data_IF_647992165411
#
_entry.id   IF_647992165411
#
_cell.length_a   1.000
_cell.length_b   1.000
_cell.length_c   1.000
_cell.angle_alpha   90.00
_cell.angle_beta   90.00
_cell.angle_gamma   90.00
#
_symmetry.space_group_name_H-M   'P 1'
#
loop_
_entity.id
_entity.type
_entity.pdbx_description
1 polymer ?
#
# COMPACT_ATOMS: atom_id res chain seq x y z
N UNK A 1 -23.14 -18.62 -10.85
CA UNK A 1 -22.05 -18.61 -10.41
C UNK A 1 -21.41 -17.80 -11.03
N UNK A 2 -20.46 -16.49 -10.44
CA UNK A 2 -19.94 -15.99 -11.60
C UNK A 2 -18.35 -16.59 -11.39
N UNK A 3 -17.89 -16.05 -12.74
CA UNK A 3 -16.50 -16.56 -13.24
C UNK A 3 -15.45 -16.59 -12.86
N UNK A 4 -15.67 -15.93 -11.72
CA UNK A 4 -14.46 -15.61 -10.49
C UNK A 4 -14.54 -16.41 -9.50
N UNK A 5 -15.99 -17.00 -9.10
CA UNK A 5 -15.87 -17.88 -8.00
C UNK A 5 -15.82 -19.42 -9.13
N UNK A 6 -15.78 -19.52 -10.37
CA UNK A 6 -15.09 -20.60 -10.36
C UNK A 6 -13.96 -21.02 -10.44
N UNK A 7 -13.17 -19.17 -11.35
CA UNK A 7 -12.03 -19.71 -10.88
C UNK A 7 -11.22 -19.32 -9.88
N UNK A 8 -11.98 -18.96 -8.36
CA UNK A 8 -11.66 -19.01 -6.97
C UNK A 8 -11.47 -20.80 -6.70
N UNK A 9 -12.73 -20.90 -6.78
CA UNK A 9 -12.71 -22.82 -6.47
C UNK A 9 -11.53 -23.50 -7.21
N UNK A 10 -11.72 -23.29 -8.45
CA UNK A 10 -10.51 -23.84 -9.31
C UNK A 10 -8.65 -23.78 -8.67
N UNK A 11 -8.43 -22.49 -8.09
CA UNK A 11 -7.40 -22.34 -7.65
C UNK A 11 -6.84 -22.57 -6.25
N UNK A 12 -8.00 -22.70 -5.40
CA UNK A 12 -8.18 -23.10 -4.11
C UNK A 12 -8.06 -24.93 -4.05
N UNK A 13 -8.12 -25.60 -5.18
CA UNK A 13 -8.64 -26.90 -5.23
C UNK A 13 -9.99 -27.34 -4.67
N UNK A 14 -10.77 -26.61 -4.48
CA UNK A 14 -12.33 -27.03 -4.08
C UNK A 14 -13.20 -27.64 -5.44
N UNK A 15 -12.60 -27.88 -6.44
CA UNK A 15 -12.88 -28.38 -7.58
C UNK A 15 -12.61 -29.85 -7.82
N UNK A 16 -13.19 -30.62 -7.95
CA UNK A 16 -13.38 -32.33 -7.89
C UNK A 16 -12.48 -32.45 -9.67
N UNK A 17 -11.27 -33.37 -9.66
CA UNK A 17 -10.51 -33.50 -11.28
C UNK A 17 -11.52 -33.26 -12.58
N UNK A 18 -12.76 -33.49 -12.38
CA UNK A 18 -13.25 -33.54 -13.48
C UNK A 18 -14.21 -31.93 -13.47
N UNK A 19 -14.42 -31.72 -13.07
CA UNK A 19 -14.82 -30.59 -12.58
C UNK A 19 -13.69 -29.28 -13.33
N UNK A 20 -12.42 -29.26 -12.85
CA UNK A 20 -11.63 -28.75 -13.22
C UNK A 20 -11.16 -28.57 -14.63
N UNK A 21 -10.92 -29.65 -15.14
CA UNK A 21 -10.71 -30.42 -16.69
C UNK A 21 -11.80 -29.60 -17.29
N UNK A 22 -12.96 -29.69 -17.29
CA UNK A 22 -14.34 -29.09 -17.66
C UNK A 22 -14.01 -27.89 -17.65
N UNK A 23 -13.76 -27.51 -16.77
CA UNK A 23 -13.83 -25.54 -16.52
C UNK A 23 -12.32 -25.00 -17.48
N UNK A 24 -11.02 -26.21 -16.97
CA UNK A 24 -10.11 -25.56 -18.38
C UNK A 24 -10.17 -25.26 -19.53
N UNK A 25 -11.21 -26.42 -20.18
CA UNK A 25 -11.44 -26.87 -21.77
C UNK A 25 -12.50 -25.35 -21.98
N UNK A 26 -13.15 -25.29 -20.78
CA UNK A 26 -14.57 -24.41 -21.16
C UNK A 26 -13.63 -22.21 -21.18
N UNK A 27 -12.11 -23.04 -20.64
CA UNK A 27 -11.39 -21.22 -20.88
C UNK A 27 -10.91 -21.02 -21.83
N UNK A 28 -10.44 -22.11 -23.05
CA UNK A 28 -9.79 -22.57 -24.02
C UNK A 28 -10.84 -22.36 -25.14
N UNK A 29 -11.84 -22.33 -24.68
CA UNK A 29 -12.60 -22.24 -25.96
C UNK A 29 -13.46 -21.10 -26.09
N UNK A 30 -13.13 -20.38 -24.62
CA UNK A 30 -13.94 -18.87 -24.84
C UNK A 30 -12.67 -18.09 -24.91
N UNK A 31 -11.80 -17.68 -26.43
CA UNK A 31 -10.56 -16.58 -26.36
C UNK A 31 -11.20 -15.60 -26.36
N UNK A 32 -12.35 -14.91 -26.82
CA UNK A 32 -13.25 -13.48 -26.55
C UNK A 32 -13.77 -13.44 -25.05
N UNK A 33 -13.29 -14.09 -23.89
CA UNK A 33 -14.13 -14.02 -22.97
C UNK A 33 -13.24 -12.26 -22.37
N UNK A 34 -14.46 -11.58 -21.75
CA UNK A 34 -13.66 -10.46 -21.08
C UNK A 34 -13.26 -10.56 -19.80
N UNK A 35 -13.62 -11.24 -19.34
CA UNK A 35 -12.76 -11.68 -17.96
C UNK A 35 -11.37 -12.68 -17.68
N UNK A 36 -11.59 -13.52 -18.58
CA UNK A 36 -10.10 -14.06 -19.32
C UNK A 36 -9.41 -13.00 -19.94
N UNK A 37 -9.90 -12.05 -20.59
CA UNK A 37 -8.29 -11.06 -21.37
C UNK A 37 -8.51 -10.36 -20.16
N UNK A 38 -9.06 -9.79 -19.01
CA UNK A 38 -9.04 -9.07 -17.61
C UNK A 38 -7.63 -9.82 -17.01
N UNK A 39 -7.86 -11.05 -16.56
CA UNK A 39 -6.91 -12.22 -16.34
C UNK A 39 -5.62 -12.26 -16.39
N UNK A 40 -5.65 -12.15 -18.21
CA UNK A 40 -4.43 -12.76 -18.61
C UNK A 40 -3.39 -11.29 -18.67
N UNK A 41 -4.37 -10.25 -19.36
CA UNK A 41 -3.62 -8.87 -18.87
C UNK A 41 -2.99 -8.44 -16.88
N UNK A 42 -3.98 -8.87 -16.00
CA UNK A 42 -3.44 -8.82 -14.73
C UNK A 42 -2.45 -9.71 -14.49
N UNK A 43 -1.96 -11.11 -15.64
CA UNK A 43 -1.11 -11.61 -14.52
C UNK A 43 0.15 -11.44 -15.49
N UNK A 44 0.27 -11.10 -16.91
CA UNK A 44 1.24 -10.26 -17.79
C UNK A 44 1.79 -8.88 -17.10
N UNK A 45 1.11 -8.23 -16.35
CA UNK A 45 1.23 -7.19 -15.74
C UNK A 45 1.38 -7.59 -14.26
N UNK A 46 1.12 -8.27 -13.47
CA UNK A 46 1.35 -9.13 -11.94
C UNK A 46 3.32 -9.19 -12.44
N UNK A 47 3.33 -9.95 -12.85
CA UNK A 47 5.02 -10.25 -13.11
C UNK A 47 6.12 -9.21 -12.96
N UNK A 48 5.47 -7.96 -13.83
CA UNK A 48 6.18 -6.70 -13.78
C UNK A 48 6.12 -6.04 -12.80
N UNK A 49 5.08 -6.19 -11.76
CA UNK A 49 5.07 -5.37 -10.60
C UNK A 49 5.31 -6.13 -9.46
N UNK A 50 5.41 -7.43 -10.05
CA UNK A 50 6.27 -8.73 -8.76
C UNK A 50 7.53 -8.21 -8.45
N UNK A 51 8.42 -7.84 -10.04
CA UNK A 51 9.98 -7.79 -9.79
C UNK A 51 9.80 -5.64 -9.99
N UNK A 52 8.90 -5.17 -9.38
CA UNK A 52 9.10 -3.56 -9.04
C UNK A 52 8.72 -3.66 -7.25
N UNK A 53 8.48 -4.80 -6.98
CA UNK A 53 7.60 -4.81 -5.63
C UNK A 53 6.52 -4.18 -5.28
N UNK A 54 5.94 -3.91 -6.05
CA UNK A 54 4.01 -3.20 -5.91
C UNK A 54 3.45 -3.90 -5.28
N UNK A 55 3.41 -5.09 -5.67
CA UNK A 55 2.63 -5.87 -4.75
C UNK A 55 3.27 -5.80 -3.17
N UNK A 56 3.84 -5.61 -2.49
CA UNK A 56 4.21 -5.94 -1.59
C UNK A 56 3.34 -4.10 -0.52
N UNK A 57 2.14 -4.21 -0.07
CA UNK A 57 1.69 -2.76 0.32
C UNK A 57 2.40 -2.52 1.27
N UNK A 58 3.45 -0.78 1.25
CA UNK A 58 4.35 -0.25 2.00
C UNK A 58 5.62 -0.56 1.24
N UNK A 59 6.13 0.18 1.84
CA UNK A 59 7.71 0.90 1.34
C UNK A 59 8.41 0.43 2.23
N UNK A 60 9.64 -0.30 1.74
CA UNK A 60 11.14 -0.41 2.70
C UNK A 60 11.62 0.47 2.45
N UNK A 61 13.01 0.89 3.56
CA UNK A 61 14.04 1.70 3.02
C UNK A 61 14.72 1.20 1.97
N UNK A 62 15.06 0.20 1.33
CA UNK A 62 15.78 -0.13 0.43
C UNK A 62 14.60 0.10 -0.88
N UNK A 63 13.62 0.34 -1.38
CA UNK A 63 12.79 0.85 -2.15
C UNK A 63 12.78 2.38 -2.07
N UNK A 64 12.78 2.75 -0.83
CA UNK A 64 13.19 4.59 -0.89
C UNK A 64 14.52 5.13 -1.24
N UNK A 65 15.96 3.87 -1.09
CA UNK A 65 17.16 4.22 -1.62
C UNK A 65 17.18 3.78 -3.36
N UNK A 66 16.35 2.92 -3.75
CA UNK A 66 16.34 2.62 -5.01
C UNK A 66 15.68 3.78 -5.79
N UNK A 67 14.36 4.37 -5.62
CA UNK A 67 13.97 5.46 -6.26
C UNK A 67 14.99 6.65 -6.40
N UNK A 68 15.85 6.50 -4.79
CA UNK A 68 16.78 7.79 -4.68
C UNK A 68 17.87 7.56 -6.02
N UNK A 69 18.27 6.58 -6.24
CA UNK A 69 19.44 5.90 -7.21
C UNK A 69 18.66 5.83 -8.43
N UNK A 70 17.77 5.94 -8.75
CA UNK A 70 16.97 5.75 -10.27
C UNK A 70 16.91 7.12 -10.57
N UNK A 71 17.18 8.45 -9.46
CA UNK A 71 17.77 10.17 -10.23
C UNK A 71 16.23 10.36 -9.72
N UNK A 72 15.23 9.73 -8.63
CA UNK A 72 14.15 10.63 -8.54
C UNK A 72 14.34 11.51 -7.38
N UNK A 73 13.79 12.90 -7.39
CA UNK A 73 13.64 13.98 -6.10
C UNK A 73 13.04 13.13 -4.96
N UNK A 74 13.67 12.67 -4.46
CA UNK A 74 12.57 12.42 -2.95
C UNK A 74 13.02 13.08 -1.61
N UNK A 75 12.06 13.59 -1.36
CA UNK A 75 12.25 14.25 -0.30
C UNK A 75 11.51 13.36 1.01
N UNK A 76 12.32 13.39 1.73
CA UNK A 76 12.21 12.50 3.06
C UNK A 76 11.77 13.67 4.42
N UNK A 77 10.49 13.39 4.97
CA UNK A 77 10.02 13.83 6.60
C UNK A 77 10.28 12.82 7.57
N UNK A 78 11.56 12.87 8.31
CA UNK A 78 11.11 12.13 9.73
C UNK A 78 10.35 12.37 10.62
N UNK A 79 9.16 11.55 11.02
CA UNK A 79 8.28 12.14 11.77
C UNK A 79 8.24 11.51 12.98
N UNK A 80 9.31 10.48 13.10
CA UNK A 80 10.17 10.35 14.54
C UNK A 80 9.04 9.54 15.75
N UNK A 81 8.87 9.56 16.69
CA UNK A 81 8.08 8.68 17.38
C UNK A 81 6.64 9.13 17.42
N UNK A 82 6.04 8.28 17.70
CA UNK A 82 4.00 9.13 17.48
C UNK A 82 3.83 10.46 18.25
N UNK A 83 3.04 10.98 18.15
CA UNK A 83 2.51 12.30 18.29
C UNK A 83 1.92 13.38 17.56
N UNK A 84 2.41 14.50 17.97
CA UNK A 84 1.89 15.68 17.14
C UNK A 84 3.22 16.44 16.16
N UNK A 85 3.35 16.59 15.42
CA UNK A 85 4.77 16.81 13.85
C UNK A 85 4.18 18.14 13.17
N UNK A 86 5.17 18.36 12.98
CA UNK A 86 5.31 19.86 11.74
C UNK A 86 5.90 19.18 11.03
N UNK A 87 4.90 19.59 10.08
CA UNK A 87 5.70 18.55 8.15
C UNK A 87 6.22 19.96 7.38
N UNK A 88 7.54 19.52 6.75
CA UNK A 88 7.86 20.42 5.96
C UNK A 88 7.44 19.38 4.93
N UNK A 89 6.87 20.36 4.01
CA UNK A 89 6.93 19.49 2.73
C UNK A 89 7.97 20.35 1.58
N UNK A 90 8.33 20.07 0.38
CA UNK A 90 9.07 20.34 -0.57
C UNK A 90 7.83 20.10 -1.38
N UNK A 91 7.76 20.89 -2.50
CA UNK A 91 7.05 21.26 -3.89
C UNK A 91 7.84 20.59 -4.72
N UNK A 92 9.27 20.59 -4.89
CA UNK A 92 9.86 20.19 -5.50
C UNK A 92 9.98 18.98 -5.90
N UNK A 93 9.81 18.19 -4.98
CA UNK A 93 10.50 16.67 -5.25
C UNK A 93 9.14 15.91 -6.15
N UNK A 94 9.64 14.40 -6.54
CA UNK A 94 8.87 13.94 -7.24
C UNK A 94 8.17 12.72 -6.17
N UNK A 95 8.51 12.54 -4.75
CA UNK A 95 8.42 12.00 -4.11
C UNK A 95 8.40 12.32 -2.82
N UNK A 96 7.30 12.09 -1.80
CA UNK A 96 8.02 12.48 -0.60
C UNK A 96 7.27 11.45 0.26
N UNK A 97 8.29 11.23 1.57
CA UNK A 97 8.36 9.35 2.18
C UNK A 97 8.52 9.98 3.27
N UNK A 98 7.32 9.84 3.92
CA UNK A 98 7.31 9.60 5.83
C UNK A 98 7.99 8.91 6.84
N UNK A 99 8.73 8.52 7.16
CA UNK A 99 8.61 8.15 8.36
C UNK A 99 8.21 7.98 9.38
N UNK A 100 7.87 6.79 10.15
CA UNK A 100 7.00 6.96 11.55
C UNK A 100 7.88 6.08 12.10
N UNK A 101 8.13 6.30 13.25
CA UNK A 101 9.14 5.48 14.63
C UNK A 101 7.70 4.56 15.31
N UNK A 102 7.73 3.55 14.85
CA UNK A 102 6.65 2.74 15.73
C UNK A 102 7.13 2.37 16.94
N UNK A 103 8.83 1.91 17.08
CA UNK A 103 8.97 1.80 18.27
C UNK A 103 9.10 0.31 18.57
N UNK A 104 8.74 -0.55 17.67
CA UNK A 104 8.06 -1.52 18.49
C UNK A 104 8.96 -2.46 16.48
N UNK A 105 9.89 -3.61 17.26
CA UNK A 105 10.53 -4.48 16.48
C UNK A 105 9.68 -5.80 16.55
N UNK A 106 9.18 -6.01 17.69
CA UNK A 106 7.88 -7.55 17.41
C UNK A 106 6.72 -7.60 16.48
N UNK A 107 6.85 -6.44 15.50
CA UNK A 107 5.33 -6.46 14.25
C UNK A 107 6.34 -6.27 13.36
N UNK A 108 5.82 -6.98 12.37
CA UNK A 108 6.13 -7.61 10.70
C UNK A 108 5.28 -6.62 9.70
N UNK A 109 4.22 -6.08 10.29
CA UNK A 109 2.73 -5.51 9.26
C UNK A 109 1.67 -5.43 10.24
N UNK A 110 1.35 -4.12 10.23
CA UNK A 110 0.13 -3.22 10.46
C UNK A 110 -0.85 -2.71 9.27
N UNK A 111 -1.87 -2.27 9.66
CA UNK A 111 -2.91 -1.44 9.26
C UNK A 111 -3.22 0.23 9.48
N UNK A 112 -2.72 1.02 8.32
CA UNK A 112 -2.73 2.51 8.62
C UNK A 112 -3.92 2.71 7.99
N UNK A 113 -4.25 3.70 8.96
CA UNK A 113 -5.40 4.25 8.68
C UNK A 113 -4.91 6.23 8.63
N UNK A 114 -5.26 6.79 7.33
CA UNK A 114 -4.93 8.19 7.36
C UNK A 114 -5.73 8.83 6.79
N UNK A 115 -6.20 9.95 7.79
CA UNK A 115 -7.48 11.13 7.80
C UNK A 115 -7.25 11.99 7.00
N UNK A 116 -6.52 12.92 5.98
CA UNK A 116 -6.56 14.22 5.77
C UNK A 116 -8.00 15.11 5.88
N UNK A 117 -7.97 16.01 7.00
CA UNK A 117 -8.84 16.35 7.80
C UNK A 117 -9.38 17.75 6.92
N UNK A 118 -8.41 18.30 5.79
CA UNK A 118 -9.29 19.24 5.13
C UNK A 118 -9.80 19.06 3.95
N UNK A 119 -9.78 17.52 3.53
CA UNK A 119 -10.65 16.58 2.10
C UNK A 119 -11.64 16.18 2.78
N UNK A 120 -12.11 15.90 3.93
CA UNK A 120 -12.78 14.83 4.57
C UNK A 120 -12.33 12.95 3.92
N UNK A 121 -11.11 13.05 3.56
CA UNK A 121 -10.75 11.83 3.28
C UNK A 121 -10.10 10.97 4.09
N UNK A 122 -10.77 9.56 4.44
CA UNK A 122 -10.17 8.81 5.18
C UNK A 122 -9.77 7.56 3.94
N UNK A 123 -8.80 6.82 4.46
CA UNK A 123 -7.88 5.64 3.84
C UNK A 123 -7.43 4.86 4.57
N UNK A 124 -7.64 3.57 4.66
CA UNK A 124 -7.01 2.65 5.41
C UNK A 124 -6.31 1.61 3.69
N UNK A 125 -4.95 1.47 4.53
CA UNK A 125 -3.96 0.92 3.97
C UNK A 125 -3.86 -0.17 4.57
N UNK A 126 -4.23 -1.37 4.21
CA UNK A 126 -3.79 -2.81 5.17
C UNK A 126 -2.73 -3.07 4.53
N UNK A 127 -2.24 -4.31 5.41
CA UNK A 127 -0.71 -5.09 5.57
C UNK A 127 0.58 -4.20 5.36
N UNK A 128 0.12 -3.08 6.08
CA UNK A 128 1.79 -2.22 5.86
C UNK A 128 2.56 -3.16 6.32
N UNK A 129 3.88 -3.19 5.47
CA UNK A 129 4.96 -3.71 6.49
C UNK A 129 6.04 -2.59 7.20
N UNK A 130 6.07 -2.88 8.45
CA UNK A 130 7.09 -2.44 9.30
C UNK A 130 8.24 -2.82 9.00
N UNK A 131 9.53 -2.07 9.02
CA UNK A 131 10.99 -2.24 8.66
C UNK A 131 11.54 -2.80 9.96
N UNK A 132 12.98 -3.59 9.94
CA UNK A 132 13.45 -4.27 11.08
C UNK A 132 13.82 -3.27 11.93
N UNK A 133 13.86 -1.76 11.73
CA UNK A 133 14.01 -1.00 12.52
C UNK A 133 12.53 -0.62 13.34
N UNK A 134 11.77 -0.97 13.08
CA UNK A 134 10.46 -0.66 13.85
C UNK A 134 9.65 0.76 13.34
N UNK A 135 10.42 1.11 11.86
CA UNK A 135 9.72 2.12 11.29
C UNK A 135 8.67 1.97 10.02
N UNK A 136 7.77 2.36 9.96
CA UNK A 136 7.12 2.91 8.73
C UNK A 136 7.61 3.45 7.71
N UNK A 137 7.16 3.00 6.34
CA UNK A 137 7.69 4.32 5.28
C UNK A 137 6.48 4.55 4.68
N UNK A 138 5.60 5.05 4.83
CA UNK A 138 4.41 6.22 3.93
C UNK A 138 5.45 6.78 3.16
N UNK A 139 4.83 6.48 1.64
CA UNK A 139 5.60 7.25 0.30
C UNK A 139 4.40 7.52 -0.25
N UNK A 140 4.47 8.50 -0.77
CA UNK A 140 3.70 9.37 -1.53
C UNK A 140 4.12 10.00 -2.85
N UNK A 141 3.34 10.23 -4.18
CA UNK A 141 3.70 11.04 -5.23
C UNK A 141 3.23 12.32 -4.51
N UNK A 142 3.92 13.13 -5.23
CA UNK A 142 4.12 14.91 -5.14
C UNK A 142 2.65 15.42 -4.89
N UNK A 143 1.77 15.02 -6.16
CA UNK A 143 0.68 15.90 -5.65
C UNK A 143 -0.38 14.92 -4.60
N UNK A 144 0.03 14.02 -4.29
CA UNK A 144 -0.99 13.37 -3.28
C UNK A 144 -0.38 14.18 -1.66
N UNK A 145 0.68 14.29 -1.93
CA UNK A 145 2.23 15.21 -0.65
C UNK A 145 0.90 16.18 -1.02
N UNK A 146 1.15 17.06 -1.76
CA UNK A 146 0.55 18.37 -1.55
C UNK A 146 -1.37 18.68 -1.09
N UNK A 147 -2.28 17.04 -1.55
CA UNK A 147 -3.38 17.43 -0.64
C UNK A 147 -3.41 17.00 0.54
N UNK A 148 -2.38 15.93 0.76
CA UNK A 148 -2.17 15.96 2.12
C UNK A 148 -1.16 17.01 3.65
N UNK A 149 -0.56 17.60 2.67
CA UNK A 149 0.44 18.77 3.57
C UNK A 149 0.88 19.89 2.90
N UNK A 150 0.12 20.11 1.91
CA UNK A 150 -0.13 21.54 1.67
C UNK A 150 -1.37 22.32 1.45
N UNK A 151 -1.23 23.54 1.58
CA UNK A 151 -1.96 25.17 2.06
C UNK A 151 -2.82 24.55 3.57
N UNK A 152 -2.14 24.02 4.39
CA UNK A 152 -2.47 23.18 6.07
C UNK A 152 -3.26 22.23 5.68
N UNK A 153 -3.10 21.41 5.29
CA UNK A 153 -3.62 20.25 5.55
C UNK A 153 -3.46 19.48 6.55
N UNK A 154 -3.77 19.55 7.75
CA UNK A 154 -3.66 18.74 8.66
C UNK A 154 -3.85 16.78 8.33
N UNK A 155 -3.25 16.28 8.62
CA UNK A 155 -3.23 14.60 8.48
C UNK A 155 -3.08 13.60 9.68
N UNK A 156 -3.87 12.88 10.32
CA UNK A 156 -3.87 12.11 11.41
C UNK A 156 -3.79 10.64 10.85
N UNK A 157 -2.67 10.01 10.91
CA UNK A 157 -2.36 8.80 10.79
C UNK A 157 -2.55 7.76 12.13
N UNK A 158 -3.34 6.87 12.16
CA UNK A 158 -3.47 5.97 13.30
C UNK A 158 -2.82 4.42 12.48
N UNK A 159 -1.72 3.82 13.29
CA UNK A 159 -1.08 2.82 13.16
C UNK A 159 -2.35 1.68 14.16
N UNK A 160 -2.69 0.61 13.61
CA UNK A 160 -3.62 -0.53 14.00
C UNK A 160 -2.59 -2.26 13.69
N UNK A 161 -2.66 -2.75 15.49
CA UNK A 161 -2.38 -3.89 15.19
C UNK A 161 -3.03 -4.67 14.10
N UNK A 162 -2.05 -5.98 13.80
CA UNK A 162 -3.24 -7.10 12.67
C UNK A 162 -3.97 -7.97 13.55
N UNK A 163 -4.51 -7.93 15.08
CA UNK A 163 -5.04 -8.89 15.94
C UNK A 163 -6.55 -9.01 15.28
N UNK A 164 -6.99 -9.53 16.28
CA UNK A 164 -8.52 -9.54 16.08
C UNK A 164 -9.33 -8.59 16.78
N UNK A 165 -8.74 -7.57 17.38
CA UNK A 165 -9.01 -6.98 18.54
C UNK A 165 -8.45 -5.46 17.27
N UNK A 166 -7.39 -5.66 16.68
CA UNK A 166 -7.39 -3.99 15.47
C UNK A 166 -7.40 -2.92 16.52
N UNK A 167 -6.40 -2.80 17.67
CA UNK A 167 -6.20 -2.14 18.91
C UNK A 167 -4.90 -0.58 18.06
N UNK A 168 -5.72 0.45 17.87
CA UNK A 168 -4.61 1.85 17.60
C UNK A 168 -3.50 1.52 18.76
N UNK A 169 -2.34 1.10 17.99
CA UNK A 169 -1.33 1.17 18.99
C UNK A 169 -0.31 2.33 18.53
N UNK A 170 -0.37 2.93 17.93
CA UNK A 170 0.19 4.87 17.74
C UNK A 170 -0.33 5.64 16.76
N UNK A 171 0.03 7.16 17.17
CA UNK A 171 -0.86 8.29 16.36
C UNK A 171 0.07 8.88 15.94
N UNK A 172 -0.19 9.82 14.69
CA UNK A 172 0.55 10.49 14.43
C UNK A 172 -0.59 11.94 13.96
N UNK A 173 -0.18 12.93 14.40
CA UNK A 173 -0.83 14.50 14.49
C UNK A 173 -0.09 15.70 13.86
N UNK A 174 -0.02 15.11 12.07
CA UNK A 174 0.60 16.32 11.40
C UNK A 174 0.55 17.53 11.05
N UNK A 175 0.63 18.29 11.21
CA UNK A 175 0.42 19.72 10.65
C UNK A 175 1.63 20.07 10.01
N UNK A 176 0.86 21.00 8.95
CA UNK A 176 1.99 21.72 7.78
C UNK A 176 2.67 22.71 8.61
N UNK A 177 3.99 23.12 7.83
CA UNK A 177 5.00 24.02 8.79
C UNK A 177 4.20 25.31 8.17
N UNK A 178 4.19 26.34 8.70
CA UNK A 178 3.77 27.58 8.29
C UNK A 178 4.21 28.21 7.25
#
# INVERSE_FOLDING_TARGET
MTRLHELDAYLTGEMSEAEADAFEQALFDAPDDADLAFFDRLARHGAKLVEHGTWNIGVSRQHVEALAAAGHKVHIFDAGPPGQRTVAFDSTCDFMVTKLHLGRDDLERVDVEINIVAHDVQKTIKDVLVDRDGIIYGLCERPLAELAFGAGGRTITHVRKRDGARDIIATWDLTPAP
#
